data_IF_581627125937
#
_entry.id   IF_581627125937
#
_cell.length_a   1.000
_cell.length_b   1.000
_cell.length_c   1.000
_cell.angle_alpha   90.00
_cell.angle_beta   90.00
_cell.angle_gamma   90.00
#
_symmetry.space_group_name_H-M   'P 1'
#
loop_
_entity.id
_entity.type
_entity.pdbx_description
1 polymer ?
#
# COMPACT_ATOMS: atom_id res chain seq x y z
N UNK A 1 -32.05 43.69 7.44
CA UNK A 1 -30.90 43.08 8.48
C UNK A 1 -30.82 42.22 9.07
N UNK A 2 -30.67 40.77 7.75
CA UNK A 2 -30.90 39.46 8.50
C UNK A 2 -31.00 38.08 7.71
N UNK A 3 -29.72 38.65 7.10
CA UNK A 3 -28.96 37.36 5.97
C UNK A 3 -27.46 36.84 5.98
N UNK A 4 -26.96 38.04 6.77
CA UNK A 4 -25.29 37.45 6.81
C UNK A 4 -25.04 36.46 8.17
N UNK A 5 -26.29 36.10 8.74
CA UNK A 5 -25.70 35.44 10.79
C UNK A 5 -25.32 34.05 10.40
N UNK A 6 -25.20 33.17 9.16
CA UNK A 6 -25.58 31.60 9.19
C UNK A 6 -24.23 31.13 9.16
N UNK A 7 -22.81 32.31 8.54
CA UNK A 7 -21.59 31.27 7.61
C UNK A 7 -21.01 31.39 8.86
N UNK A 8 -20.96 31.44 9.42
CA UNK A 8 -19.83 31.45 10.61
C UNK A 8 -19.77 29.86 11.40
N UNK A 9 -20.66 29.15 11.27
CA UNK A 9 -20.60 27.60 11.96
C UNK A 9 -19.93 26.47 11.18
N UNK A 10 -19.56 26.70 9.55
CA UNK A 10 -19.18 25.79 8.87
C UNK A 10 -17.68 25.81 8.61
N UNK A 11 -16.75 26.27 9.51
CA UNK A 11 -15.64 26.27 9.51
C UNK A 11 -14.85 25.91 11.12
N UNK A 12 -15.60 25.17 12.17
CA UNK A 12 -14.98 24.69 13.06
C UNK A 12 -15.28 23.19 12.85
N UNK A 13 -15.64 22.71 11.70
CA UNK A 13 -15.87 21.02 11.54
C UNK A 13 -14.55 20.88 11.39
N UNK A 14 -13.71 21.55 10.54
CA UNK A 14 -12.70 20.81 9.53
C UNK A 14 -11.48 20.87 10.62
N UNK A 15 -11.24 21.01 11.40
CA UNK A 15 -10.55 21.36 12.37
C UNK A 15 -9.77 19.81 13.77
N UNK A 16 -11.34 19.25 13.40
CA UNK A 16 -11.45 18.29 14.03
C UNK A 16 -10.62 16.67 13.66
N UNK A 17 -10.87 16.67 12.31
CA UNK A 17 -11.12 15.61 11.09
C UNK A 17 -9.51 15.77 10.82
N UNK A 18 -8.49 16.58 11.02
CA UNK A 18 -7.07 16.62 10.68
C UNK A 18 -5.80 15.64 12.04
N UNK A 19 -6.59 15.94 12.76
CA UNK A 19 -6.31 15.12 13.91
C UNK A 19 -6.43 13.28 13.82
N UNK A 20 -7.92 12.95 13.76
CA UNK A 20 -8.06 11.90 13.23
C UNK A 20 -7.46 11.31 12.34
N UNK A 21 -7.79 11.64 11.22
CA UNK A 21 -6.61 11.62 10.27
C UNK A 21 -5.27 11.19 9.93
N UNK A 22 -4.52 12.10 11.16
CA UNK A 22 -3.53 11.61 11.46
C UNK A 22 -3.09 9.93 12.69
N UNK A 23 -4.10 10.34 13.50
CA UNK A 23 -3.74 9.32 14.31
C UNK A 23 -4.06 7.63 13.50
N UNK A 24 -5.02 7.66 12.85
CA UNK A 24 -5.47 6.92 12.11
C UNK A 24 -4.08 6.35 11.29
N UNK A 25 -3.77 7.65 10.17
CA UNK A 25 -2.65 7.14 9.33
C UNK A 25 -1.42 6.55 10.22
N UNK A 26 -1.63 6.96 11.31
CA UNK A 26 -0.69 6.49 12.52
C UNK A 26 -1.00 4.89 13.22
N UNK A 27 -2.26 4.79 13.01
CA UNK A 27 -2.61 3.63 13.70
C UNK A 27 -2.56 2.55 12.53
N UNK A 28 -2.94 2.79 11.30
CA UNK A 28 -2.71 2.02 10.05
C UNK A 28 -1.46 1.84 9.65
N UNK A 29 -0.35 3.27 10.00
CA UNK A 29 1.22 2.46 9.64
C UNK A 29 1.35 1.76 10.30
N UNK A 30 1.05 1.61 11.80
CA UNK A 30 1.76 0.85 12.70
C UNK A 30 0.80 -0.74 12.37
N UNK A 31 -0.37 -0.78 12.35
CA UNK A 31 -1.19 -1.87 11.89
C UNK A 31 -0.54 -2.68 10.31
N UNK A 32 0.13 -1.64 9.60
CA UNK A 32 0.40 -2.51 8.22
C UNK A 32 2.13 -3.15 8.78
N UNK A 33 2.77 -2.01 9.70
CA UNK A 33 4.11 -2.41 10.06
C UNK A 33 4.05 -4.04 11.39
N UNK A 34 3.01 -3.99 12.08
CA UNK A 34 3.04 -4.96 12.73
C UNK A 34 2.17 -6.49 12.14
N UNK A 35 1.18 -5.81 10.74
CA UNK A 35 0.72 -7.17 10.60
C UNK A 35 0.98 -7.39 8.88
N UNK A 36 1.67 -6.57 7.91
CA UNK A 36 2.23 -7.13 7.31
C UNK A 36 3.77 -7.69 6.84
N UNK A 37 4.17 -8.63 6.12
CA UNK A 37 5.76 -8.99 5.94
C UNK A 37 6.73 -7.98 6.06
N UNK A 38 6.40 -6.32 5.82
CA UNK A 38 7.20 -5.17 6.04
C UNK A 38 8.48 -5.48 7.04
N UNK A 39 8.29 -5.79 8.41
CA UNK A 39 9.33 -6.10 9.69
C UNK A 39 10.08 -6.88 9.42
N UNK A 40 9.69 -8.65 9.11
CA UNK A 40 10.24 -9.16 8.70
C UNK A 40 11.22 -9.67 7.35
N UNK A 41 10.54 -8.49 5.99
CA UNK A 41 10.94 -8.50 5.30
C UNK A 41 12.57 -7.04 4.96
N UNK A 42 12.47 -5.86 6.16
CA UNK A 42 13.39 -5.10 6.50
C UNK A 42 14.59 -6.02 7.32
N UNK A 43 14.07 -6.42 8.44
CA UNK A 43 14.96 -7.54 8.97
C UNK A 43 15.92 -9.09 7.93
N UNK A 44 15.16 -9.11 7.06
CA UNK A 44 15.72 -9.93 6.25
C UNK A 44 16.83 -9.46 5.53
N UNK A 45 16.58 -8.09 4.89
CA UNK A 45 16.90 -7.54 3.93
C UNK A 45 18.70 -6.82 5.04
N UNK A 46 18.06 -6.56 6.20
CA UNK A 46 19.33 -6.04 6.66
C UNK A 46 20.46 -7.26 7.19
N UNK A 47 19.95 -8.13 7.25
CA UNK A 47 20.67 -10.06 7.80
C UNK A 47 21.85 -10.01 6.03
N UNK A 48 20.94 -9.75 5.28
CA UNK A 48 21.36 -9.90 3.95
C UNK A 48 22.52 -8.62 3.56
N UNK A 49 22.14 -7.57 3.88
CA UNK A 49 23.36 -6.57 3.89
C UNK A 49 24.65 -7.01 4.39
N UNK A 50 24.38 -7.42 5.81
CA UNK A 50 25.74 -7.86 6.58
C UNK A 50 26.18 -9.01 6.53
N UNK A 51 25.62 -9.98 5.69
CA UNK A 51 26.21 -11.39 5.46
C UNK A 51 26.99 -11.87 4.07
N UNK A 52 26.14 -11.21 2.80
CA UNK A 52 26.49 -11.02 1.52
C UNK A 52 27.93 -10.58 1.26
N UNK A 53 28.63 -9.26 1.95
CA UNK A 53 29.60 -8.95 1.88
C UNK A 53 31.04 -9.70 1.97
N UNK A 54 30.72 -10.89 3.24
CA UNK A 54 31.75 -11.78 3.31
C UNK A 54 32.01 -13.15 2.39
N UNK A 55 31.28 -13.23 1.43
CA UNK A 55 31.49 -14.01 0.19
C UNK A 55 32.03 -13.24 -0.99
N UNK A 56 31.81 -11.94 -0.95
CA UNK A 56 32.16 -10.82 -1.89
C UNK A 56 33.64 -10.52 -1.47
N UNK A 57 34.24 -10.19 -0.32
CA UNK A 57 35.21 -9.82 0.06
C UNK A 57 35.94 -11.53 -0.40
N UNK A 58 35.69 -12.13 0.10
CA UNK A 58 36.34 -13.53 0.10
C UNK A 58 37.02 -13.52 -1.45
N UNK A 59 35.73 -13.40 -2.57
CA UNK A 59 36.00 -13.69 -3.91
C UNK A 59 36.99 -12.39 -4.25
N UNK A 60 36.72 -11.35 -4.05
CA UNK A 60 37.64 -10.18 -4.69
C UNK A 60 38.90 -9.91 -4.42
N UNK A 61 39.21 -10.59 -2.90
CA UNK A 61 40.45 -10.52 -2.25
C UNK A 61 41.40 -11.70 -3.43
N UNK A 62 40.77 -12.27 -4.04
CA UNK A 62 42.01 -13.39 -4.98
C UNK A 62 42.28 -12.27 -6.22
N UNK A 63 41.69 -11.47 -6.49
CA UNK A 63 42.16 -10.71 -7.80
C UNK A 63 43.00 -9.26 -7.05
N UNK A 64 44.34 -9.14 -7.78
CA UNK A 64 44.82 -8.24 -7.95
C UNK A 64 44.13 -7.16 -8.11
N UNK A 65 42.96 -7.03 -9.11
CA UNK A 65 42.69 -5.49 -9.28
C UNK A 65 41.05 -5.39 -8.45
N UNK A 66 41.38 -5.89 -7.43
CA UNK A 66 40.09 -5.68 -6.55
C UNK A 66 40.11 -4.58 -5.76
N UNK A 67 38.90 -3.23 -6.21
CA UNK A 67 38.54 -2.81 -5.26
C UNK A 67 38.23 -2.76 -4.03
N UNK A 68 37.56 -4.25 -3.87
CA UNK A 68 36.89 -4.48 -1.97
C UNK A 68 38.14 -4.99 -1.50
N UNK A 69 39.17 -4.81 -0.88
CA UNK A 69 40.12 -4.41 -0.18
C UNK A 69 40.01 -5.03 1.55
N UNK A 70 38.40 -4.62 1.73
CA UNK A 70 37.90 -4.80 3.24
C UNK A 70 36.69 -5.37 3.18
N UNK A 71 36.19 -6.00 4.04
CA UNK A 71 35.22 -5.99 4.58
C UNK A 71 34.26 -5.16 4.91
N UNK A 72 34.75 -4.25 4.92
CA UNK A 72 33.80 -3.12 5.40
C UNK A 72 33.53 -1.51 4.18
N UNK A 73 34.32 -2.48 3.44
CA UNK A 73 34.21 -1.72 2.11
C UNK A 73 32.82 -2.54 1.16
N UNK A 74 33.07 -3.78 1.38
CA UNK A 74 32.17 -4.36 0.22
C UNK A 74 30.96 -4.44 1.42
N UNK A 75 30.55 -4.13 2.64
CA UNK A 75 29.61 -3.72 3.59
C UNK A 75 29.14 -1.93 3.16
N UNK A 76 29.88 -1.47 2.90
CA UNK A 76 29.38 -0.35 1.95
C UNK A 76 28.87 -0.44 0.63
N UNK A 77 29.36 -1.17 0.52
CA UNK A 77 28.73 -1.65 -1.22
C UNK A 77 27.37 -2.46 -1.21
N UNK A 78 27.28 -3.53 -0.30
CA UNK A 78 26.04 -3.96 -0.40
C UNK A 78 24.96 -2.33 0.09
N UNK A 79 24.78 -1.61 1.29
CA UNK A 79 24.26 -0.65 1.31
C UNK A 79 23.82 0.00 0.50
N UNK A 80 25.28 0.97 -0.22
CA UNK A 80 24.45 1.52 -1.11
C UNK A 80 23.78 0.75 -2.61
N UNK A 81 24.12 -0.71 -2.88
CA UNK A 81 23.62 -1.26 -3.74
C UNK A 81 21.45 -1.44 -3.15
N UNK A 82 21.25 -1.46 -2.11
CA UNK A 82 20.03 -1.91 -2.28
C UNK A 82 19.42 -0.56 -1.62
N UNK A 83 19.82 0.20 -1.38
CA UNK A 83 19.56 1.58 -1.19
C UNK A 83 19.26 2.49 -2.48
N UNK A 84 19.79 1.75 -3.68
CA UNK A 84 19.90 2.40 -4.97
C UNK A 84 20.80 3.65 -4.89
N UNK A 85 21.21 3.90 -4.33
CA UNK A 85 22.27 5.13 -4.35
C UNK A 85 23.22 5.07 -5.24
N UNK A 86 23.71 3.61 -5.55
CA UNK A 86 24.99 3.22 -6.58
C UNK A 86 26.17 3.35 -6.03
N UNK A 87 27.29 3.25 -6.44
CA UNK A 87 29.08 3.21 -6.09
C UNK A 87 29.28 3.68 -7.48
N UNK A 88 30.38 4.68 -7.55
CA UNK A 88 30.88 4.95 -8.60
C UNK A 88 32.85 4.96 -8.74
N UNK A 89 33.09 4.29 -7.04
CA UNK A 89 34.23 4.38 -6.40
C UNK A 89 34.96 2.92 -5.99
N UNK A 90 33.66 2.11 -6.51
CA UNK A 90 34.11 0.00 -5.60
C UNK A 90 33.01 -0.33 -6.51
N UNK A 91 34.25 -1.47 -7.62
CA UNK A 91 33.16 -2.15 -8.36
C UNK A 91 33.88 -3.61 -8.26
N UNK A 92 32.97 -4.55 -8.69
CA UNK A 92 33.26 -6.06 -8.22
C UNK A 92 34.45 -6.69 -10.06
N UNK A 93 35.17 -6.78 -9.64
CA UNK A 93 36.09 -7.27 -10.39
C UNK A 93 35.98 -8.83 -10.94
N UNK A 94 36.07 -9.62 -9.82
CA UNK A 94 35.87 -10.87 -10.08
C UNK A 94 34.79 -11.24 -11.35
N UNK A 95 34.07 -12.52 -11.81
CA UNK A 95 33.03 -13.00 -12.59
C UNK A 95 32.39 -13.82 -11.46
N UNK A 96 32.68 -14.57 -10.62
CA UNK A 96 31.79 -14.72 -9.59
C UNK A 96 31.18 -14.12 -8.42
N UNK A 97 32.08 -12.51 -7.66
CA UNK A 97 31.72 -11.62 -7.39
C UNK A 97 30.69 -11.07 -7.96
N UNK A 98 30.78 -10.27 -9.48
CA UNK A 98 29.82 -9.83 -10.35
C UNK A 98 28.22 -10.68 -10.25
N UNK A 99 28.30 -12.06 -10.10
CA UNK A 99 27.33 -12.59 -10.32
C UNK A 99 26.65 -12.35 -9.02
N UNK A 100 27.18 -13.17 -7.67
CA UNK A 100 26.11 -12.81 -6.21
C UNK A 100 26.30 -11.13 -5.95
N UNK A 101 27.02 -10.47 -6.34
CA UNK A 101 26.53 -8.85 -6.79
C UNK A 101 25.35 -8.31 -7.26
N UNK A 102 24.97 -9.14 -8.52
CA UNK A 102 23.71 -9.01 -9.37
C UNK A 102 22.63 -9.35 -8.47
N UNK A 103 22.83 -10.92 -8.40
CA UNK A 103 21.87 -11.45 -7.52
C UNK A 103 21.23 -10.62 -6.19
N UNK A 104 21.80 -10.02 -6.13
CA UNK A 104 22.14 -9.47 -4.21
C UNK A 104 20.93 -8.22 -4.73
N UNK A 105 21.73 -7.39 -5.64
CA UNK A 105 20.97 -5.97 -5.85
C UNK A 105 19.37 -6.68 -6.61
N UNK A 106 19.13 -7.72 -7.58
CA UNK A 106 18.02 -7.48 -8.02
C UNK A 106 17.17 -7.85 -6.65
N UNK A 107 17.84 -8.86 -5.68
CA UNK A 107 16.47 -9.17 -4.42
C UNK A 107 16.70 -8.47 -3.58
N UNK A 108 17.58 -7.37 -3.53
CA UNK A 108 17.60 -6.36 -2.01
C UNK A 108 16.51 -5.01 -2.66
N UNK A 109 16.58 -4.59 -3.96
CA UNK A 109 15.98 -3.71 -4.19
C UNK A 109 14.61 -3.92 -4.81
N UNK A 110 13.82 -5.17 -5.19
CA UNK A 110 13.14 -5.61 -4.96
C UNK A 110 12.22 -6.03 -3.49
N UNK A 111 12.52 -6.14 -2.81
CA UNK A 111 12.49 -6.72 -0.94
C UNK A 111 12.26 -5.27 -0.80
N UNK A 112 12.97 -4.29 -1.09
CA UNK A 112 13.09 -2.63 -0.83
C UNK A 112 11.91 -2.17 -1.05
N UNK A 113 11.34 -1.93 -2.27
CA UNK A 113 10.38 -0.81 -3.38
C UNK A 113 9.15 -2.00 -3.10
N UNK A 114 9.09 -3.09 -2.52
CA UNK A 114 8.01 -4.04 -3.03
C UNK A 114 7.46 -3.81 -1.35
N UNK A 115 8.28 -4.05 -0.24
CA UNK A 115 7.70 -3.50 0.95
C UNK A 115 7.00 -2.02 0.84
N UNK A 116 7.62 -0.66 0.56
CA UNK A 116 7.11 0.16 0.43
C UNK A 116 6.14 0.33 -0.28
N UNK A 117 5.91 0.12 -1.71
CA UNK A 117 4.77 0.00 -2.40
C UNK A 117 3.53 -0.57 -1.67
N UNK A 118 3.82 -2.12 -1.54
CA UNK A 118 2.96 -2.58 -0.46
C UNK A 118 2.06 -1.76 0.59
N UNK A 119 3.09 -1.11 1.20
CA UNK A 119 2.47 -0.48 2.69
C UNK A 119 1.72 1.25 2.14
N UNK A 120 2.14 1.66 1.01
CA UNK A 120 1.68 2.69 0.80
C UNK A 120 -0.20 1.95 -0.45
N UNK A 121 0.29 1.18 -1.25
CA UNK A 121 -1.26 0.68 -1.76
C UNK A 121 -1.97 0.17 -0.62
N UNK A 122 -1.75 -0.45 0.38
CA UNK A 122 -2.46 -0.77 2.14
C UNK A 122 -3.40 0.61 2.33
N UNK A 123 -2.71 1.73 2.56
CA UNK A 123 -3.17 2.96 2.66
C UNK A 123 -4.16 3.14 1.92
N UNK A 124 -3.84 3.45 0.40
CA UNK A 124 -5.04 3.59 -0.46
C UNK A 124 -6.12 2.81 -0.16
N UNK A 125 -5.88 1.55 -0.25
CA UNK A 125 -6.83 0.90 -0.29
C UNK A 125 -7.96 0.03 0.39
N UNK A 126 -7.69 0.53 2.15
CA UNK A 126 -8.18 1.66 3.40
C UNK A 126 -9.61 2.55 3.06
N UNK A 127 -8.45 3.68 2.43
CA UNK A 127 -9.06 4.94 2.17
C UNK A 127 -10.14 4.57 0.95
N UNK A 128 -9.92 3.91 0.02
CA UNK A 128 -11.13 3.51 -0.60
C UNK A 128 -12.47 2.31 -0.21
N UNK A 129 -12.03 1.91 0.68
CA UNK A 129 -12.92 0.43 1.27
C UNK A 129 -14.20 0.99 2.49
N UNK A 130 -13.91 2.21 2.72
CA UNK A 130 -15.51 3.20 3.51
C UNK A 130 -16.54 3.21 3.10
N UNK A 131 -16.94 3.07 1.16
CA UNK A 131 -18.09 3.75 0.78
C UNK A 131 -19.29 2.85 1.20
N UNK A 132 -18.67 1.13 1.30
CA UNK A 132 -19.47 0.19 1.16
C UNK A 132 -20.56 -0.12 2.59
N UNK A 133 -20.13 -0.20 3.60
CA UNK A 133 -21.13 -0.10 4.91
C UNK A 133 -21.68 0.85 5.22
N UNK A 134 -21.21 2.08 4.59
CA UNK A 134 -22.02 3.31 5.24
C UNK A 134 -23.53 3.56 4.29
N UNK A 135 -23.52 2.75 3.10
CA UNK A 135 -24.99 2.53 2.18
C UNK A 135 -25.57 1.71 2.87
N UNK A 136 -25.09 0.72 2.95
CA UNK A 136 -26.33 -0.97 3.97
C UNK A 136 -26.56 -0.59 5.36
N UNK A 137 -25.75 0.11 6.21
CA UNK A 137 -26.11 0.92 7.45
C UNK A 137 -27.51 2.16 7.68
N UNK A 138 -26.91 3.01 6.33
CA UNK A 138 -28.06 3.71 6.22
C UNK A 138 -29.69 3.52 5.50
N UNK A 139 -29.29 2.52 4.58
CA UNK A 139 -30.40 2.00 3.89
C UNK A 139 -31.16 1.13 5.02
N UNK A 140 -30.37 0.45 6.07
CA UNK A 140 -31.26 -0.32 7.25
C UNK A 140 -31.77 0.57 8.04
N UNK A 141 -31.39 1.40 8.43
CA UNK A 141 -31.70 2.06 9.51
C UNK A 141 -32.71 3.26 9.02
N UNK A 142 -33.00 3.57 7.59
CA UNK A 142 -34.21 4.45 7.25
C UNK A 142 -35.38 3.13 7.11
N UNK A 143 -35.29 1.81 6.18
CA UNK A 143 -35.96 0.48 6.36
C UNK A 143 -36.75 0.27 7.53
N UNK A 144 -35.59 0.59 9.02
CA UNK A 144 -36.09 0.06 10.18
C UNK A 144 -37.05 1.56 10.94
N UNK A 145 -37.07 2.51 10.51
CA UNK A 145 -37.77 3.92 10.54
C UNK A 145 -39.08 4.31 9.58
N UNK A 146 -39.29 3.29 8.78
CA UNK A 146 -40.16 3.61 7.66
C UNK A 146 -41.68 4.27 7.97
N UNK A 147 -42.60 3.73 9.06
CA UNK A 147 -43.52 4.74 9.33
C UNK A 147 -43.37 5.90 9.84
N UNK A 148 -42.00 6.08 9.90
CA UNK A 148 -42.01 7.70 10.63
C UNK A 148 -41.62 8.49 9.57
N UNK A 149 -41.11 8.05 8.46
CA UNK A 149 -40.17 9.17 7.40
C UNK A 149 -41.42 9.68 6.92
N UNK A 150 -40.99 11.41 6.75
CA UNK A 150 -41.88 12.30 5.44
C UNK A 150 -41.34 11.86 4.70
N UNK A 151 -42.61 12.61 3.56
CA UNK A 151 -42.72 12.17 2.21
C UNK A 151 -40.59 11.97 1.57
N UNK A 152 -40.42 13.55 1.76
CA UNK A 152 -39.37 13.74 1.13
C UNK A 152 -37.76 12.41 1.41
N UNK A 153 -38.19 12.39 2.81
CA UNK A 153 -37.49 11.13 3.23
C UNK A 153 -37.38 9.80 2.23
N UNK A 154 -38.63 9.50 2.15
CA UNK A 154 -39.33 8.47 1.39
C UNK A 154 -38.75 8.73 -0.46
N UNK A 155 -38.82 9.58 -1.10
CA UNK A 155 -38.43 9.84 -2.09
C UNK A 155 -36.94 9.70 -2.37
N UNK A 156 -36.15 10.61 -1.22
CA UNK A 156 -34.24 10.05 -0.95
C UNK A 156 -34.07 8.63 -0.90
N UNK A 157 -34.74 7.87 -0.59
CA UNK A 157 -35.01 6.23 -0.39
C UNK A 157 -34.92 5.86 -1.79
N UNK A 158 -36.04 6.23 -2.09
CA UNK A 158 -36.32 5.34 -2.91
C UNK A 158 -35.03 5.61 -4.35
N UNK A 159 -34.42 6.94 -4.40
CA UNK A 159 -33.93 7.30 -5.30
C UNK A 159 -32.33 6.36 -5.21
N UNK A 160 -31.91 6.44 -3.91
CA UNK A 160 -30.52 5.50 -3.67
C UNK A 160 -30.92 4.20 -3.54
N UNK A 161 -31.98 3.64 -3.69
CA UNK A 161 -32.43 2.30 -3.85
C UNK A 161 -32.36 1.97 -5.40
N UNK A 162 -33.21 2.86 -6.14
CA UNK A 162 -33.25 2.96 -7.43
C UNK A 162 -31.66 2.72 -8.05
N UNK A 163 -30.87 3.63 -7.48
CA UNK A 163 -29.40 4.08 -8.11
C UNK A 163 -28.64 2.18 -7.77
N UNK A 164 -28.70 1.88 -6.37
CA UNK A 164 -28.16 0.43 -5.91
C UNK A 164 -28.71 -0.81 -7.30
N UNK A 165 -29.65 -0.63 -7.18
CA UNK A 165 -30.32 -1.74 -8.08
C UNK A 165 -30.34 -1.42 -9.42
N UNK A 166 -29.92 -0.44 -10.05
CA UNK A 166 -29.47 -0.11 -11.46
C UNK A 166 -27.71 -0.96 -11.45
N UNK A 167 -27.14 -0.36 -10.53
CA UNK A 167 -25.99 -0.94 -10.41
C UNK A 167 -25.26 -2.52 -10.25
N UNK A 168 -25.96 -2.95 -9.43
CA UNK A 168 -26.62 -4.09 -9.14
C UNK A 168 -26.82 -4.65 -10.32
N UNK A 169 -28.22 -4.58 -11.13
CA UNK A 169 -28.61 -5.09 -12.64
C UNK A 169 -27.42 -5.26 -13.12
N UNK A 170 -26.59 -4.19 -13.64
CA UNK A 170 -25.40 -3.83 -15.35
C UNK A 170 -24.62 -4.88 -14.41
N UNK A 171 -24.02 -5.51 -13.13
CA UNK A 171 -22.99 -6.12 -12.71
C UNK A 171 -23.71 -7.63 -12.93
N UNK A 172 -24.39 -7.93 -12.82
CA UNK A 172 -25.44 -9.07 -13.37
C UNK A 172 -25.51 -9.61 -14.65
N UNK A 173 -25.68 -8.46 -15.61
CA UNK A 173 -26.00 -8.79 -16.66
C UNK A 173 -24.83 -8.61 -17.66
N UNK A 174 -23.54 -7.81 -17.16
CA UNK A 174 -22.04 -8.10 -17.35
C UNK A 174 -21.47 -9.49 -17.12
N UNK A 175 -22.16 -9.93 -15.47
CA UNK A 175 -21.92 -11.25 -15.50
C UNK A 175 -22.16 -12.37 -16.15
N UNK A 176 -22.98 -11.97 -16.57
CA UNK A 176 -23.99 -13.55 -17.72
C UNK A 176 -23.09 -13.33 -19.21
N UNK A 177 -23.20 -12.38 -19.44
CA UNK A 177 -22.64 -11.99 -20.93
C UNK A 177 -20.67 -12.41 -20.83
N UNK A 178 -20.45 -12.44 -19.60
CA UNK A 178 -19.16 -13.08 -19.57
C UNK A 178 -18.91 -14.75 -19.68
N UNK A 179 -20.47 -15.39 -19.28
CA UNK A 179 -20.31 -16.47 -19.11
C UNK A 179 -21.48 -17.74 -20.10
N UNK A 180 -20.85 -16.86 -21.14
CA UNK A 180 -22.03 -18.18 -22.39
C UNK A 180 -21.82 -19.90 -22.55
N UNK A 181 -20.67 -20.20 -21.87
CA UNK A 181 -20.87 -21.18 -22.31
C UNK A 181 -20.54 -22.75 -21.23
N UNK A 182 -21.48 -22.50 -20.19
CA UNK A 182 -21.48 -23.48 -18.95
C UNK A 182 -22.71 -24.25 -19.15
N UNK A 183 -23.64 -23.49 -19.64
CA UNK A 183 -24.95 -24.23 -19.48
C UNK A 183 -25.51 -24.65 -20.96
N UNK A 184 -25.13 -25.58 -22.11
CA UNK A 184 -25.81 -26.19 -23.42
C UNK A 184 -25.84 -27.61 -22.69
N UNK A 185 -27.35 -28.24 -22.61
CA UNK A 185 -27.28 -29.30 -22.18
C UNK A 185 -27.09 -30.49 -23.36
#
# INVERSE_FOLDING_TARGET
MLLVRTRKHRLASIRRESFGAVAAAFALFRDVFTQTLVLPVMAFLALLVIIVPVPIFLIERSSSEADVTSYWIGLWWAVAAFTTVGHSDVDLVTAPGRVIGSVFTIVSVALFFGSVIAAFSSYFLLTWRKPRRHVIDTITYYLQRIEQLSLEEIDELEEITSGVLHSARERVADRHKKSPDEDAP
#
